data_IF_766127675747
#
_entry.id   IF_766127675747
#
_cell.length_a   1.000
_cell.length_b   1.000
_cell.length_c   1.000
_cell.angle_alpha   90.00
_cell.angle_beta   90.00
_cell.angle_gamma   90.00
#
_symmetry.space_group_name_H-M   'P 1'
#
loop_
_entity.id
_entity.type
_entity.pdbx_description
1 polymer ?
#
# COMPACT_ATOMS: atom_id res chain seq x y z
N UNK A 1 19.47 37.04 64.23
CA UNK A 1 18.25 35.94 63.74
C UNK A 1 17.82 35.59 62.37
N UNK A 2 18.46 34.92 61.35
CA UNK A 2 18.06 34.55 60.17
C UNK A 2 17.45 34.82 58.91
N UNK A 3 18.41 35.46 57.89
CA UNK A 3 19.04 34.52 56.96
C UNK A 3 17.52 33.66 56.71
N UNK A 4 17.05 34.27 55.18
CA UNK A 4 16.92 33.33 54.00
C UNK A 4 16.72 34.17 52.55
N UNK A 5 17.79 33.59 51.91
CA UNK A 5 17.42 33.78 50.74
C UNK A 5 16.56 32.76 50.26
N UNK A 6 15.30 33.05 48.90
CA UNK A 6 15.06 31.65 48.32
C UNK A 6 15.77 32.05 46.66
N UNK A 7 16.40 30.65 46.42
CA UNK A 7 16.68 30.65 45.16
C UNK A 7 15.79 29.67 44.48
N UNK A 8 15.85 30.31 43.18
CA UNK A 8 15.70 29.09 42.43
C UNK A 8 14.76 27.90 42.57
N UNK A 9 13.76 27.12 41.78
CA UNK A 9 13.71 26.14 40.95
C UNK A 9 12.70 26.18 40.04
N UNK A 10 13.68 26.31 38.69
CA UNK A 10 12.71 26.00 37.33
C UNK A 10 12.26 25.09 37.34
N UNK A 11 11.30 24.08 37.36
CA UNK A 11 11.19 22.77 37.45
C UNK A 11 11.23 23.05 35.88
N UNK A 12 12.01 22.60 34.96
CA UNK A 12 12.60 21.78 33.75
C UNK A 12 12.05 20.25 33.71
N UNK A 13 10.97 20.21 33.30
CA UNK A 13 10.05 19.10 33.12
C UNK A 13 10.91 18.61 31.90
N UNK A 14 12.10 17.88 32.08
CA UNK A 14 12.69 17.17 30.78
C UNK A 14 11.81 16.26 30.34
N UNK A 15 10.91 15.89 29.55
CA UNK A 15 10.23 14.80 29.15
C UNK A 15 11.53 13.96 28.32
N UNK A 16 12.04 13.19 29.18
CA UNK A 16 12.77 12.24 28.98
C UNK A 16 11.65 11.20 28.25
N UNK A 17 12.30 11.26 26.84
CA UNK A 17 11.65 10.04 26.40
C UNK A 17 12.24 8.62 26.59
N UNK A 18 11.52 7.83 26.79
CA UNK A 18 12.38 6.42 27.37
C UNK A 18 12.66 6.17 26.08
N UNK A 19 14.28 6.52 25.53
CA UNK A 19 14.63 5.73 24.29
C UNK A 19 14.43 4.24 24.77
N UNK A 20 13.61 3.51 24.42
CA UNK A 20 13.67 2.25 24.02
C UNK A 20 14.57 1.51 22.93
N UNK A 21 16.16 1.38 23.92
CA UNK A 21 17.10 0.62 22.89
C UNK A 21 16.11 -1.23 22.50
N UNK A 22 15.31 -0.71 21.45
CA UNK A 22 15.17 -1.77 20.89
C UNK A 22 16.21 -2.50 20.12
N UNK A 23 17.16 -3.42 20.44
CA UNK A 23 18.35 -4.02 20.06
C UNK A 23 18.16 -3.68 18.34
N UNK A 24 19.48 -3.43 17.89
CA UNK A 24 19.27 -3.06 16.80
C UNK A 24 18.65 -3.92 15.59
N UNK A 25 18.07 -3.73 15.08
CA UNK A 25 17.63 -4.08 13.63
C UNK A 25 18.55 -3.71 12.81
N UNK A 26 19.27 -4.94 11.67
CA UNK A 26 20.20 -4.56 10.95
C UNK A 26 19.52 -3.96 9.63
N UNK A 27 17.86 -3.44 9.51
CA UNK A 27 17.22 -3.43 8.40
C UNK A 27 17.95 -1.79 8.22
N UNK A 28 18.66 -1.86 7.43
CA UNK A 28 18.88 -0.14 6.63
C UNK A 28 18.41 -0.05 5.28
N UNK A 29 18.97 1.01 4.30
CA UNK A 29 17.82 1.07 3.10
C UNK A 29 18.30 0.19 2.36
N UNK A 30 19.32 -0.43 2.12
CA UNK A 30 19.91 -1.93 1.37
C UNK A 30 18.69 -2.85 1.83
N UNK A 31 18.51 -3.12 3.08
CA UNK A 31 18.07 -4.46 3.74
C UNK A 31 16.35 -3.86 2.89
N UNK A 32 15.89 -2.82 2.85
CA UNK A 32 14.67 -2.92 2.33
C UNK A 32 14.56 -2.94 0.92
N UNK A 33 15.73 -2.08 0.19
CA UNK A 33 15.86 -2.41 -1.33
C UNK A 33 16.19 -4.06 -1.36
N UNK A 34 16.79 -5.14 -0.83
CA UNK A 34 16.74 -6.21 -0.96
C UNK A 34 15.81 -7.22 -0.67
N UNK A 35 14.81 -6.95 0.39
CA UNK A 35 13.66 -7.21 0.16
C UNK A 35 12.41 -6.89 -0.80
N UNK A 36 11.25 -7.73 -0.99
CA UNK A 36 10.60 -7.79 -1.93
C UNK A 36 9.13 -7.25 -1.07
N UNK A 37 8.93 -5.65 -1.10
CA UNK A 37 7.98 -5.03 -0.94
C UNK A 37 7.03 -4.75 -1.70
N UNK A 38 5.44 -4.60 -1.25
CA UNK A 38 4.25 -4.58 -2.07
C UNK A 38 3.28 -4.13 -1.11
N UNK A 39 2.30 -3.33 -1.62
CA UNK A 39 1.35 -2.97 -1.44
C UNK A 39 0.38 -3.91 -1.00
N UNK A 40 -0.32 -4.04 -0.41
CA UNK A 40 -1.28 -5.03 0.48
C UNK A 40 -2.25 -3.85 0.43
N UNK A 41 -4.22 -4.32 -0.31
CA UNK A 41 -4.99 -4.10 -0.42
C UNK A 41 -6.13 -5.08 -0.23
N UNK A 42 -7.46 -4.36 0.10
CA UNK A 42 -8.80 -4.97 -0.10
C UNK A 42 -9.32 -4.52 -0.93
N UNK A 43 -9.56 -5.20 -1.96
CA UNK A 43 -9.95 -4.47 -3.55
C UNK A 43 -11.25 -4.85 -3.21
N UNK A 44 -11.76 -5.85 -2.87
CA UNK A 44 -13.28 -6.11 -2.24
C UNK A 44 -13.53 -6.52 -1.18
N UNK A 45 -15.19 -6.15 -1.00
CA UNK A 45 -15.22 -7.41 0.50
C UNK A 45 -14.50 -8.64 0.65
N UNK A 46 -14.52 -9.51 -0.90
CA UNK A 46 -14.11 -10.59 -0.67
C UNK A 46 -13.09 -11.12 -0.76
N UNK A 47 -12.19 -9.96 -1.55
CA UNK A 47 -10.39 -9.70 -2.04
C UNK A 47 -9.90 -9.21 -1.59
N UNK A 48 -8.64 -9.77 -0.45
CA UNK A 48 -7.75 -9.08 -0.63
C UNK A 48 -6.19 -9.68 -1.03
N UNK A 49 -5.55 -8.72 -1.40
CA UNK A 49 -4.64 -9.39 -2.65
C UNK A 49 -3.02 -8.42 -2.29
N UNK A 50 -1.81 -9.21 -2.79
CA UNK A 50 -0.67 -8.33 -3.33
C UNK A 50 -0.85 -7.61 -4.16
N UNK A 51 -0.61 -6.16 -4.07
CA UNK A 51 -0.91 -5.73 -5.55
C UNK A 51 0.43 -5.13 -6.22
N UNK A 52 0.82 -5.21 -7.56
CA UNK A 52 1.76 -4.59 -8.41
C UNK A 52 1.40 -4.03 -9.45
N UNK A 53 1.67 -2.59 -9.56
CA UNK A 53 0.93 -2.07 -10.43
C UNK A 53 1.49 -2.09 -11.77
N UNK A 54 1.11 -2.18 -13.06
CA UNK A 54 1.35 -2.56 -14.52
C UNK A 54 1.35 -0.74 -14.93
N UNK A 55 2.57 -1.00 -15.49
CA UNK A 55 3.21 0.15 -16.08
C UNK A 55 3.12 1.70 -15.77
N UNK A 56 3.24 1.62 -14.17
CA UNK A 56 3.60 3.02 -13.79
C UNK A 56 5.23 2.91 -12.96
N UNK A 57 5.82 2.34 -13.72
CA UNK A 57 7.19 2.76 -13.46
C UNK A 57 8.27 3.36 -14.75
N UNK A 58 9.18 4.03 -15.10
CA UNK A 58 10.18 4.35 -16.00
C UNK A 58 10.42 3.21 -16.71
N UNK A 59 10.39 1.91 -16.27
CA UNK A 59 10.89 0.75 -17.03
C UNK A 59 9.89 -0.99 -16.69
N UNK A 60 9.80 -1.02 -17.64
CA UNK A 60 8.77 -2.83 -17.65
C UNK A 60 9.58 -3.41 -17.12
N UNK A 61 8.10 -3.87 -16.24
CA UNK A 61 9.08 -5.15 -15.19
C UNK A 61 8.27 -6.17 -15.83
N UNK A 62 8.73 -7.33 -15.33
CA UNK A 62 8.99 -8.42 -15.46
C UNK A 62 7.36 -8.87 -15.55
N UNK A 63 6.18 -8.77 -14.92
CA UNK A 63 5.16 -8.61 -15.08
C UNK A 63 4.49 -8.55 -16.31
N UNK A 64 4.68 -6.86 -16.20
CA UNK A 64 4.93 -6.15 -17.33
C UNK A 64 4.73 -6.96 -18.79
N UNK A 65 5.85 -7.48 -18.68
CA UNK A 65 5.83 -7.99 -20.36
C UNK A 65 5.30 -9.60 -20.50
N UNK A 66 5.21 -10.34 -19.41
CA UNK A 66 4.26 -11.13 -19.35
C UNK A 66 2.83 -10.83 -19.81
N UNK A 67 2.11 -9.74 -19.08
CA UNK A 67 1.27 -9.40 -19.77
C UNK A 67 0.67 -8.90 -21.04
N UNK A 68 1.73 -7.88 -21.40
CA UNK A 68 1.35 -7.69 -22.77
C UNK A 68 1.75 -8.33 -24.04
N UNK A 69 2.41 -9.31 -23.39
CA UNK A 69 2.91 -10.59 -24.60
C UNK A 69 1.31 -11.51 -24.79
N UNK A 70 0.83 -12.07 -23.46
CA UNK A 70 -0.32 -12.60 -23.51
C UNK A 70 -1.56 -12.29 -23.52
N UNK A 71 -1.48 -9.93 -23.93
CA UNK A 71 -2.46 -9.10 -24.27
C UNK A 71 -2.72 -9.46 -26.20
N UNK A 72 -1.17 -9.15 -26.24
CA UNK A 72 -1.01 -9.61 -27.79
C UNK A 72 -2.02 -10.70 -28.57
N UNK A 73 -2.40 -12.10 -27.78
CA UNK A 73 -2.86 -13.07 -28.06
C UNK A 73 -4.07 -13.05 -27.95
N UNK A 74 -4.05 -12.87 -26.45
CA UNK A 74 -5.47 -12.93 -25.37
C UNK A 74 -6.35 -12.01 -26.12
N UNK A 75 -6.53 -10.65 -25.89
CA UNK A 75 -7.17 -9.62 -25.96
C UNK A 75 -8.03 -9.08 -24.94
N UNK A 76 -7.38 -9.41 -23.54
CA UNK A 76 -7.57 -9.42 -22.36
C UNK A 76 -8.38 -7.65 -21.94
N UNK A 77 -7.59 -6.84 -23.19
CA UNK A 77 -7.84 -4.98 -22.38
C UNK A 77 -9.47 -5.15 -23.34
N UNK A 78 -9.99 -5.75 -24.39
CA UNK A 78 -10.84 -6.31 -25.22
C UNK A 78 -12.09 -6.09 -24.35
N UNK A 79 -12.07 -6.80 -23.47
CA UNK A 79 -13.16 -7.58 -22.87
C UNK A 79 -13.18 -6.66 -21.44
N UNK A 80 -12.88 -5.43 -21.15
CA UNK A 80 -12.85 -4.48 -20.64
C UNK A 80 -13.42 -3.29 -21.25
N UNK A 81 -13.43 -3.34 -22.55
CA UNK A 81 -13.45 -2.12 -23.46
C UNK A 81 -15.19 -2.50 -23.96
N UNK A 82 -15.01 -3.92 -24.12
CA UNK A 82 -16.82 -4.29 -24.70
C UNK A 82 -17.19 -4.62 -23.57
N UNK A 83 -17.06 -5.15 -21.95
CA UNK A 83 -18.03 -5.24 -21.04
C UNK A 83 -18.97 -3.40 -20.84
N UNK A 84 -18.19 -2.31 -21.70
CA UNK A 84 -18.47 -0.89 -21.18
C UNK A 84 -19.89 -0.81 -22.65
N UNK A 85 -20.09 -1.81 -23.02
CA UNK A 85 -21.18 -1.59 -24.14
C UNK A 85 -22.05 -2.39 -24.44
N UNK A 86 -23.40 -2.49 -24.48
CA UNK A 86 -24.38 -3.48 -24.22
C UNK A 86 -24.34 -4.40 -25.91
N UNK A 87 -23.67 -4.61 -26.40
CA UNK A 87 -22.90 -5.35 -27.60
C UNK A 87 -21.90 -6.41 -26.93
N UNK A 88 -21.46 -6.73 -25.63
CA UNK A 88 -20.43 -7.12 -25.37
C UNK A 88 -19.90 -8.86 -26.02
N UNK A 89 -18.76 -8.75 -26.98
CA UNK A 89 -18.54 -9.81 -26.89
C UNK A 89 -17.77 -11.08 -26.06
N UNK A 90 -17.98 -12.05 -25.46
CA UNK A 90 -17.01 -12.50 -24.40
C UNK A 90 -15.90 -13.04 -24.96
N UNK A 91 -14.97 -12.25 -24.47
CA UNK A 91 -13.00 -12.67 -24.62
C UNK A 91 -12.75 -14.10 -24.38
N UNK A 92 -12.80 -15.11 -24.96
CA UNK A 92 -12.25 -16.46 -24.90
C UNK A 92 -11.31 -16.57 -24.04
N UNK A 93 -11.16 -17.43 -22.60
CA UNK A 93 -10.08 -17.17 -21.57
C UNK A 93 -10.41 -16.31 -20.51
N UNK A 94 -11.09 -14.80 -20.47
CA UNK A 94 -11.06 -14.20 -19.48
C UNK A 94 -12.19 -14.52 -18.72
N UNK A 95 -12.57 -14.77 -17.53
CA UNK A 95 -13.39 -14.47 -16.73
C UNK A 95 -13.60 -13.22 -15.47
N UNK A 96 -14.81 -12.75 -15.34
CA UNK A 96 -14.59 -11.80 -14.33
C UNK A 96 -15.14 -12.58 -13.27
N UNK A 97 -14.41 -12.65 -12.14
CA UNK A 97 -14.13 -13.16 -10.80
C UNK A 97 -14.68 -12.51 -9.69
N UNK A 98 -14.32 -11.26 -9.52
CA UNK A 98 -15.12 -10.14 -8.46
C UNK A 98 -15.54 -8.78 -9.15
N UNK A 99 -16.96 -8.76 -9.17
CA UNK A 99 -16.94 -6.95 -9.74
C UNK A 99 -17.82 -6.48 -8.66
N UNK A 100 -17.44 -7.02 -7.12
CA UNK A 100 -18.07 -6.16 -5.88
C UNK A 100 -17.23 -4.63 -5.47
N UNK A 101 -16.22 -4.74 -5.92
CA UNK A 101 -15.05 -3.52 -5.59
C UNK A 101 -14.61 -2.58 -6.42
N UNK A 102 -14.06 -1.59 -6.73
CA UNK A 102 -14.12 -0.51 -7.90
C UNK A 102 -13.15 -1.30 -8.73
N UNK A 103 -12.70 -2.02 -8.59
CA UNK A 103 -12.24 -2.75 -10.14
C UNK A 103 -12.79 -4.31 -10.28
N UNK A 104 -12.94 -4.40 -11.81
CA UNK A 104 -13.65 -5.47 -12.20
C UNK A 104 -12.35 -6.69 -12.43
N UNK A 105 -12.36 -7.44 -11.50
CA UNK A 105 -11.02 -8.15 -11.22
C UNK A 105 -11.78 -9.32 -12.28
N UNK A 106 -10.40 -9.26 -13.24
CA UNK A 106 -10.22 -10.51 -14.41
C UNK A 106 -9.34 -11.91 -14.31
N UNK A 107 -9.75 -12.80 -14.70
CA UNK A 107 -8.85 -14.34 -14.24
C UNK A 107 -8.52 -14.60 -15.69
N UNK A 108 -7.51 -14.73 -15.93
CA UNK A 108 -7.02 -15.45 -17.10
C UNK A 108 -5.81 -16.74 -16.95
N UNK A 109 -5.92 -17.37 -17.63
CA UNK A 109 -5.42 -18.94 -16.96
C UNK A 109 -4.13 -18.77 -17.64
N UNK A 110 -3.13 -18.29 -18.26
CA UNK A 110 -2.37 -18.05 -19.10
C UNK A 110 -2.02 -17.24 -18.30
N UNK A 111 -1.97 -16.05 -18.17
CA UNK A 111 -0.95 -15.11 -16.85
C UNK A 111 -1.15 -16.03 -15.18
N UNK A 112 -1.97 -16.32 -15.07
CA UNK A 112 -1.86 -17.01 -13.89
C UNK A 112 -0.91 -18.06 -13.51
N UNK A 113 -0.90 -18.74 -14.38
CA UNK A 113 0.03 -19.97 -14.76
C UNK A 113 1.66 -19.42 -14.89
N UNK A 114 1.80 -18.18 -15.38
CA UNK A 114 3.20 -18.01 -16.21
C UNK A 114 3.44 -16.66 -14.50
N UNK A 115 2.78 -15.74 -13.98
CA UNK A 115 2.64 -14.58 -12.91
C UNK A 115 2.97 -15.37 -11.60
N UNK A 116 2.25 -16.51 -10.97
CA UNK A 116 2.19 -16.94 -9.96
C UNK A 116 3.34 -17.17 -9.70
N UNK A 117 3.97 -18.72 -10.53
CA UNK A 117 5.58 -18.89 -9.72
C UNK A 117 6.41 -18.16 -9.49
N UNK A 118 6.78 -16.73 -9.84
CA UNK A 118 6.80 -15.53 -9.52
C UNK A 118 6.99 -14.86 -8.21
N UNK A 119 5.66 -15.17 -7.57
CA UNK A 119 5.68 -14.99 -6.33
C UNK A 119 4.74 -15.88 -5.24
N UNK A 120 5.12 -17.80 -6.05
CA UNK A 120 4.88 -19.01 -5.26
C UNK A 120 5.97 -19.12 -3.37
N UNK A 121 5.81 -18.04 -2.71
CA UNK A 121 6.42 -17.87 -1.22
C UNK A 121 5.80 -17.74 -0.11
N UNK A 122 6.01 -17.70 0.62
CA UNK A 122 5.01 -17.20 2.00
C UNK A 122 5.81 -15.82 1.98
N UNK A 123 4.88 -14.48 2.57
CA UNK A 123 5.20 -13.49 2.77
C UNK A 123 4.03 -13.07 4.66
N UNK A 124 5.05 -12.45 4.90
CA UNK A 124 4.97 -11.76 5.50
C UNK A 124 3.56 -10.35 5.57
N UNK A 125 2.39 -10.68 5.78
CA UNK A 125 1.58 -9.58 5.58
C UNK A 125 1.04 -8.75 6.63
N UNK A 126 1.59 -7.37 6.46
CA UNK A 126 1.65 -6.36 7.97
C UNK A 126 0.42 -5.68 7.98
N UNK A 127 -0.47 -5.58 8.71
CA UNK A 127 -1.81 -4.94 8.71
C UNK A 127 -0.97 -3.81 10.15
N UNK A 128 -2.18 -2.64 10.16
CA UNK A 128 -2.15 -1.88 11.23
C UNK A 128 -2.12 -1.95 12.35
N UNK A 129 -2.36 -3.18 13.19
CA UNK A 129 -1.94 -3.98 14.57
C UNK A 129 -1.21 -4.71 14.54
N UNK A 130 -0.44 -5.74 13.25
CA UNK A 130 0.27 -6.95 13.45
C UNK A 130 0.44 -7.68 12.12
N UNK A 131 0.92 -8.72 12.28
CA UNK A 131 1.20 -9.49 10.61
C UNK A 131 0.61 -11.05 10.57
N UNK A 132 0.49 -11.68 10.27
CA UNK A 132 0.21 -13.26 9.46
C UNK A 132 0.99 -13.31 8.26
N UNK A 133 1.27 -14.68 7.99
CA UNK A 133 2.08 -15.43 7.12
C UNK A 133 0.98 -16.00 5.97
N UNK A 134 1.11 -15.48 5.00
CA UNK A 134 0.33 -16.03 3.72
C UNK A 134 0.67 -16.28 2.89
N UNK A 135 0.46 -16.74 2.08
CA UNK A 135 0.88 -17.28 0.13
C UNK A 135 -0.29 -17.43 -0.44
N UNK A 136 0.25 -16.51 -1.53
CA UNK A 136 -0.53 -16.39 -3.40
C UNK A 136 -1.31 -17.09 -3.27
N UNK A 137 -2.86 -17.12 -3.59
CA UNK A 137 -3.59 -18.18 -3.74
C UNK A 137 -3.58 -17.75 -5.21
N UNK A 138 -3.63 -16.78 -5.97
CA UNK A 138 -4.55 -16.69 -7.58
C UNK A 138 -3.92 -15.73 -7.75
N UNK A 139 -3.70 -15.51 -8.95
CA UNK A 139 -3.54 -13.96 -10.12
C UNK A 139 -4.68 -13.62 -10.96
N UNK A 140 -5.13 -12.59 -10.49
CA UNK A 140 -6.63 -11.60 -11.17
C UNK A 140 -5.90 -10.19 -11.32
N UNK A 141 -6.74 -9.88 -12.14
CA UNK A 141 -6.15 -8.17 -13.15
C UNK A 141 -7.39 -7.66 -12.45
N UNK A 142 -6.88 -6.29 -12.01
CA UNK A 142 -7.84 -5.16 -12.10
C UNK A 142 -7.54 -4.10 -13.72
N UNK A 143 -8.31 -4.25 -14.55
CA UNK A 143 -8.27 -3.23 -16.01
C UNK A 143 -9.24 -1.77 -15.50
N UNK A 144 -8.17 -0.65 -16.05
CA UNK A 144 -8.85 0.59 -16.25
C UNK A 144 -8.31 1.47 -17.49
N UNK A 145 -9.43 1.95 -18.04
CA UNK A 145 -9.37 2.95 -19.22
C UNK A 145 -7.79 3.25 -20.01
N UNK A 146 -6.38 3.56 -18.69
CA UNK A 146 -5.72 4.31 -18.21
C UNK A 146 -4.62 3.36 -18.47
N UNK A 147 -4.07 2.04 -18.72
CA UNK A 147 -3.19 1.34 -18.03
C UNK A 147 -2.74 1.05 -17.02
N UNK A 148 -3.45 1.95 -15.74
CA UNK A 148 -3.54 1.76 -14.55
C UNK A 148 -3.72 0.34 -13.97
N UNK A 149 -3.82 -0.68 -14.74
CA UNK A 149 -4.26 -2.03 -14.30
C UNK A 149 -3.29 -2.49 -13.24
N UNK A 150 -3.90 -3.64 -12.37
CA UNK A 150 -3.36 -3.89 -11.42
C UNK A 150 -2.79 -5.40 -11.62
N UNK A 151 -1.82 -6.13 -11.04
CA UNK A 151 -1.70 -7.75 -10.94
C UNK A 151 -1.77 -7.89 -9.39
N UNK A 152 -3.05 -8.65 -9.27
CA UNK A 152 -3.52 -8.57 -7.76
C UNK A 152 -3.21 -10.30 -7.55
N UNK A 153 -2.54 -10.59 -6.50
CA UNK A 153 -2.11 -11.90 -6.11
C UNK A 153 -2.92 -11.97 -4.71
N UNK A 154 -3.94 -12.18 -4.75
CA UNK A 154 -5.20 -12.98 -3.96
C UNK A 154 -4.62 -13.30 -2.89
N UNK A 155 -4.56 -13.00 -1.40
CA UNK A 155 -4.26 -13.80 -0.01
C UNK A 155 -5.67 -14.23 0.88
N UNK A 156 -5.43 -15.52 1.20
CA UNK A 156 -6.68 -16.00 1.54
C UNK A 156 -7.35 -15.56 2.92
N UNK A 157 -8.53 -15.20 3.47
CA UNK A 157 -8.74 -14.47 4.74
C UNK A 157 -7.69 -14.07 5.46
N UNK A 158 -7.16 -12.76 5.43
CA UNK A 158 -6.89 -11.68 6.16
C UNK A 158 -7.40 -11.24 7.46
N UNK A 159 -6.95 -11.60 8.67
CA UNK A 159 -7.45 -11.65 9.96
C UNK A 159 -7.63 -10.36 10.18
N UNK A 160 -8.44 -9.19 9.79
CA UNK A 160 -8.35 -8.42 10.12
C UNK A 160 -9.32 -7.55 11.55
N UNK A 161 -9.52 -8.72 12.08
CA UNK A 161 -9.73 -8.46 13.64
C UNK A 161 -8.47 -8.19 14.89
N UNK A 162 -7.95 -9.54 14.33
CA UNK A 162 -6.23 -9.73 15.11
C UNK A 162 -5.59 -8.59 14.64
N UNK A 163 -4.97 -7.93 12.62
CA UNK A 163 -3.95 -7.75 12.89
C UNK A 163 -4.33 -6.35 12.23
N UNK A 164 -5.58 -6.02 12.25
CA UNK A 164 -6.08 -4.45 11.26
C UNK A 164 -6.61 -4.58 9.91
N UNK A 165 -6.43 -3.04 9.47
CA UNK A 165 -6.12 -3.36 8.03
C UNK A 165 -4.98 -3.78 7.75
N UNK A 166 -5.12 -4.77 6.60
CA UNK A 166 -4.00 -4.78 5.38
C UNK A 166 -3.32 -3.89 4.79
N UNK A 167 -1.88 -3.74 4.59
CA UNK A 167 -1.09 -2.56 4.58
C UNK A 167 -0.33 -2.71 3.12
N UNK A 168 0.95 -3.98 3.52
CA UNK A 168 2.04 -4.27 2.93
C UNK A 168 2.48 -5.58 3.02
N UNK A 169 3.27 -6.32 2.13
CA UNK A 169 3.58 -7.68 1.79
C UNK A 169 5.22 -7.57 1.95
N UNK A 170 5.98 -8.02 2.96
CA UNK A 170 7.51 -8.35 2.36
C UNK A 170 7.05 -10.18 2.35
N UNK A 171 8.59 -10.70 1.88
CA UNK A 171 9.42 -12.04 1.79
C UNK A 171 10.27 -12.04 3.24
N UNK A 172 10.91 -11.09 4.07
CA UNK A 172 11.22 -11.20 4.80
C UNK A 172 10.33 -10.85 6.38
N UNK A 173 10.45 -11.33 7.37
CA UNK A 173 10.27 -10.44 8.65
C UNK A 173 10.83 -9.31 8.90
N UNK A 174 9.80 -8.19 9.20
CA UNK A 174 11.03 -6.74 9.66
C UNK A 174 9.99 -6.65 11.01
N UNK A 175 10.42 -7.00 12.17
CA UNK A 175 10.24 -6.53 13.28
C UNK A 175 9.65 -4.76 13.81
N UNK A 176 8.42 -4.89 13.21
CA UNK A 176 7.74 -3.49 13.22
C UNK A 176 7.22 -3.49 14.84
N UNK A 177 7.41 -1.97 15.28
CA UNK A 177 6.98 -1.60 16.48
C UNK A 177 5.56 -1.05 16.44
N UNK A 178 4.43 -1.44 16.24
CA UNK A 178 2.90 -1.06 16.40
C UNK A 178 2.80 -0.09 17.13
N UNK A 179 1.87 1.21 16.76
CA UNK A 179 1.66 2.32 18.31
C UNK A 179 0.74 2.99 17.51
N UNK A 180 0.13 4.10 18.62
CA UNK A 180 -0.39 5.55 18.21
C UNK A 180 -0.30 6.77 18.11
N UNK A 181 0.98 6.85 19.12
CA UNK A 181 1.42 8.12 19.36
C UNK A 181 2.74 8.72 18.11
N UNK A 182 2.05 8.37 16.85
CA UNK A 182 2.95 9.28 15.92
C UNK A 182 2.33 10.66 15.63
N UNK A 183 1.92 11.41 16.48
CA UNK A 183 1.38 12.46 16.01
C UNK A 183 2.20 13.80 15.28
N UNK A 184 3.86 13.72 15.91
CA UNK A 184 4.66 14.58 15.70
C UNK A 184 5.20 14.39 14.13
N UNK A 185 5.33 13.07 14.02
CA UNK A 185 6.14 12.46 12.45
C UNK A 185 5.02 12.60 11.50
N UNK A 186 3.95 12.34 12.17
CA UNK A 186 2.49 12.75 10.92
C UNK A 186 2.65 13.68 10.59
N UNK A 187 2.59 14.31 11.71
CA UNK A 187 2.19 16.34 11.37
C UNK A 187 3.40 16.17 9.78
N UNK A 188 4.72 15.73 10.39
CA UNK A 188 6.15 16.19 9.34
C UNK A 188 5.62 15.69 8.12
N UNK A 189 5.33 14.25 7.88
CA UNK A 189 5.01 13.90 6.46
C UNK A 189 3.59 14.44 6.10
N UNK A 190 2.66 14.59 6.38
CA UNK A 190 1.50 15.36 5.89
C UNK A 190 1.97 16.88 5.46
N UNK A 191 2.64 17.31 6.75
CA UNK A 191 3.76 18.93 5.82
C UNK A 191 5.08 18.73 4.55
N UNK A 192 5.37 17.34 4.38
CA UNK A 192 5.97 16.83 3.37
C UNK A 192 4.75 16.58 2.05
N UNK A 193 3.88 16.08 2.00
CA UNK A 193 3.02 15.95 1.10
C UNK A 193 2.20 17.41 0.38
N UNK A 194 1.50 18.49 1.46
CA UNK A 194 1.44 19.37 1.61
C UNK A 194 2.22 20.56 0.40
N UNK A 195 3.43 20.14 0.27
CA UNK A 195 3.84 21.24 -0.43
C UNK A 195 4.40 20.63 -1.78
N UNK A 196 3.91 19.26 -2.19
CA UNK A 196 3.96 19.09 -3.32
C UNK A 196 3.02 19.22 -4.35
N UNK A 197 3.45 19.80 -5.40
CA UNK A 197 1.86 20.46 -6.55
C UNK A 197 1.74 19.50 -7.00
N UNK A 198 0.25 18.83 -7.30
CA UNK A 198 -0.65 17.77 -8.04
C UNK A 198 -1.59 18.54 -8.18
N UNK A 199 -2.09 18.23 -9.37
CA UNK A 199 -3.36 18.29 -9.92
C UNK A 199 -5.05 18.04 -9.22
N UNK A 200 -4.65 16.52 -8.52
CA UNK A 200 -5.76 15.59 -7.86
C UNK A 200 -5.02 15.83 -6.19
N UNK A 201 -5.52 15.86 -5.08
CA UNK A 201 -5.11 15.82 -3.82
C UNK A 201 -6.48 14.60 -3.26
N UNK A 202 -6.37 13.55 -2.32
CA UNK A 202 -6.89 13.15 -1.72
C UNK A 202 -7.09 14.57 -0.18
N UNK A 203 -7.96 13.87 0.25
CA UNK A 203 -8.75 14.91 1.78
C UNK A 203 -8.27 14.21 3.03
N UNK A 204 -7.71 13.26 3.15
CA UNK A 204 -7.37 12.55 4.27
C UNK A 204 -5.83 12.63 4.48
N UNK A 205 -5.47 12.65 5.97
CA UNK A 205 -4.47 12.89 6.33
C UNK A 205 -3.33 11.31 6.45
N UNK A 206 -2.20 11.45 5.99
CA UNK A 206 -1.40 10.60 6.14
C UNK A 206 -1.33 9.54 7.33
N UNK A 207 -1.24 8.60 7.83
CA UNK A 207 -1.30 7.86 9.29
C UNK A 207 -0.18 6.71 9.37
N UNK A 208 0.67 7.06 10.70
CA UNK A 208 1.62 6.35 10.66
C UNK A 208 0.90 5.11 11.57
N UNK A 209 1.19 3.61 11.14
CA UNK A 209 0.86 2.40 12.08
C UNK A 209 2.10 2.16 12.57
N UNK A 210 3.05 2.18 12.40
CA UNK A 210 4.13 1.34 12.76
C UNK A 210 5.44 1.73 12.00
N UNK A 211 6.59 1.55 13.60
CA UNK A 211 8.13 2.28 12.81
C UNK A 211 8.87 1.34 13.73
N UNK A 212 10.32 1.37 12.83
CA UNK A 212 11.69 0.67 13.06
C UNK A 212 12.76 1.84 13.35
N UNK A 213 13.19 2.28 13.91
CA UNK A 213 13.97 2.74 14.21
C UNK A 213 13.82 3.98 13.48
N UNK A 214 14.60 5.06 12.49
CA UNK A 214 14.04 6.19 12.19
C UNK A 214 12.97 6.18 10.62
N UNK A 215 12.56 4.48 10.98
CA UNK A 215 11.05 4.46 9.42
C UNK A 215 10.44 4.26 9.89
N UNK A 216 9.73 5.39 9.48
CA UNK A 216 8.19 5.17 9.52
C UNK A 216 6.84 4.61 8.64
N UNK A 217 5.95 3.29 8.65
CA UNK A 217 5.54 2.74 7.60
C UNK A 217 4.29 3.65 8.20
N UNK A 218 3.40 4.37 6.72
CA UNK A 218 2.44 4.87 6.68
C UNK A 218 1.70 4.15 5.49
N UNK A 219 0.31 4.89 5.87
CA UNK A 219 -0.61 4.98 4.74
C UNK A 219 -1.50 5.62 4.33
N UNK A 220 -2.14 6.54 3.63
CA UNK A 220 -3.00 7.24 2.77
C UNK A 220 -4.38 6.63 2.52
N UNK A 221 -5.18 6.34 3.44
CA UNK A 221 -6.49 5.22 3.49
C UNK A 221 -7.65 5.54 4.30
N UNK A 222 -9.20 5.52 4.08
CA UNK A 222 -10.04 5.55 4.32
C UNK A 222 -11.14 3.90 4.94
N UNK A 223 -10.35 2.92 3.60
CA UNK A 223 -10.79 1.83 3.56
C UNK A 223 -12.17 1.72 3.46
N UNK A 224 -12.82 2.75 2.49
CA UNK A 224 -14.09 2.47 2.42
C UNK A 224 -14.06 2.31 0.82
N UNK A 225 -13.10 2.44 0.20
CA UNK A 225 -13.92 2.35 -1.17
C UNK A 225 -13.86 1.00 -1.82
N UNK A 226 -13.23 -0.26 -0.58
CA UNK A 226 -13.45 -1.70 -1.23
C UNK A 226 -14.72 -2.08 -1.42
N UNK A 227 -16.15 -1.41 -0.34
CA UNK A 227 -17.41 -1.88 -0.25
C UNK A 227 -18.52 -1.28 -1.31
N UNK A 228 -18.27 -0.06 -1.80
CA UNK A 228 -18.70 0.59 -3.00
C UNK A 228 -17.76 1.90 -2.80
N UNK A 229 -17.81 2.25 -4.09
CA UNK A 229 -16.69 3.33 -4.55
C UNK A 229 -17.67 4.59 -5.26
N UNK A 230 -17.90 5.56 -4.27
CA UNK A 230 -18.50 6.88 -4.33
C UNK A 230 -18.04 8.04 -4.08
N UNK A 231 -18.22 9.25 -4.53
CA UNK A 231 -17.62 10.51 -4.00
C UNK A 231 -18.14 11.02 -2.87
N UNK A 232 -19.06 10.45 -2.76
CA UNK A 232 -20.11 10.37 -1.46
C UNK A 232 -19.49 9.20 -0.40
N UNK A 233 -19.10 8.46 0.08
CA UNK A 233 -18.65 7.53 0.94
C UNK A 233 -17.05 7.65 1.19
N UNK A 234 -16.25 7.52 -0.44
CA UNK A 234 -14.98 7.74 0.58
C UNK A 234 -14.43 9.35 0.13
N UNK A 235 -13.12 9.84 0.98
CA UNK A 235 -12.72 10.87 0.92
C UNK A 235 -11.10 10.34 0.26
N UNK A 236 -10.75 9.70 -0.27
CA UNK A 236 -9.62 8.82 -0.80
C UNK A 236 -9.81 8.23 -2.13
N UNK A 237 -9.12 8.30 -3.13
CA UNK A 237 -9.00 8.39 -4.74
C UNK A 237 -7.88 7.85 -4.62
N UNK A 238 -6.88 8.21 -3.66
CA UNK A 238 -5.48 7.56 -4.35
C UNK A 238 -5.09 6.85 -2.94
N UNK A 239 -5.12 5.83 -2.83
CA UNK A 239 -4.62 5.43 -1.35
C UNK A 239 -3.40 4.95 -1.63
N UNK A 240 -2.41 5.06 -1.09
CA UNK A 240 -1.51 5.04 -0.61
C UNK A 240 -0.59 4.10 0.47
N UNK A 241 0.06 3.92 0.28
CA UNK A 241 1.36 3.44 1.42
C UNK A 241 2.64 3.45 1.25
N UNK A 242 3.65 3.93 1.68
CA UNK A 242 4.83 4.61 2.17
C UNK A 242 5.59 3.87 3.26
N UNK A 243 7.26 4.23 2.79
CA UNK A 243 8.19 4.33 4.22
C UNK A 243 8.67 5.70 3.80
N UNK A 244 8.56 6.08 5.34
CA UNK A 244 9.36 7.45 5.55
C UNK A 244 10.93 7.28 6.26
N UNK A 245 12.06 8.13 6.28
CA UNK A 245 12.77 7.95 7.17
C UNK A 245 12.90 9.44 7.82
N UNK A 246 12.84 9.22 8.64
CA UNK A 246 13.71 10.30 9.45
C UNK A 246 14.81 10.67 9.70
N UNK A 247 15.62 11.77 9.08
CA UNK A 247 17.17 11.92 8.92
C UNK A 247 17.29 12.75 10.28
N UNK A 248 18.37 13.07 10.57
CA UNK A 248 19.03 13.32 11.68
C UNK A 248 18.96 15.30 11.99
N UNK A 249 18.46 15.78 10.98
CA UNK A 249 18.54 17.35 10.54
C UNK A 249 16.89 17.53 10.96
N UNK A 250 16.26 16.36 10.85
CA UNK A 250 14.56 16.38 11.50
C UNK A 250 13.61 16.36 9.93
N UNK A 251 14.61 15.92 8.76
CA UNK A 251 13.79 15.88 7.49
C UNK A 251 13.16 14.65 7.23
N UNK A 252 12.20 14.61 6.49
CA UNK A 252 11.21 13.38 6.77
C UNK A 252 12.09 12.79 5.07
N UNK A 253 12.17 11.97 4.38
CA UNK A 253 12.28 11.51 3.09
C UNK A 253 11.92 10.33 2.95
N UNK A 254 11.00 9.93 1.57
CA UNK A 254 10.48 8.70 0.96
C UNK A 254 11.31 7.89 0.77
N UNK A 255 11.09 6.71 1.15
CA UNK A 255 12.24 5.74 0.50
C UNK A 255 11.50 4.39 -0.20
N UNK A 256 10.30 4.61 -0.05
CA UNK A 256 9.44 3.60 -0.82
C UNK A 256 8.26 3.92 -0.63
N UNK A 257 7.29 4.10 -2.10
CA UNK A 257 6.23 4.80 -2.01
C UNK A 257 4.86 3.87 -3.39
N UNK A 258 3.84 3.87 -2.86
CA UNK A 258 2.69 2.51 -3.82
C UNK A 258 1.63 3.33 -3.79
N UNK A 259 0.57 3.38 -4.69
CA UNK A 259 -0.16 4.44 -4.80
C UNK A 259 -0.96 2.90 -5.50
N UNK A 260 -2.19 3.66 -5.89
CA UNK A 260 -3.58 3.37 -7.09
C UNK A 260 -3.72 3.93 -7.07
N UNK A 261 -4.36 4.63 -8.58
CA UNK A 261 -5.23 5.32 -8.77
C UNK A 261 -6.88 4.65 -8.91
N UNK A 262 -7.55 4.95 -7.78
CA UNK A 262 -9.26 5.05 -8.00
C UNK A 262 -9.91 6.15 -8.76
N UNK A 263 -9.12 6.82 -8.97
CA UNK A 263 -10.33 8.23 -9.92
C UNK A 263 -10.82 7.96 -11.52
N UNK A 264 -9.36 7.26 -11.79
CA UNK A 264 -8.97 6.92 -13.27
C UNK A 264 -8.63 8.33 -13.64
N UNK A 265 -7.65 8.86 -13.58
CA UNK A 265 -7.48 9.85 -14.07
C UNK A 265 -6.68 9.56 -15.91
N UNK A 266 -7.68 10.05 -16.87
CA UNK A 266 -7.58 9.85 -18.22
C UNK A 266 -6.30 10.21 -18.66
N UNK A 267 -5.20 9.44 -18.95
CA UNK A 267 -3.85 9.55 -19.56
C UNK A 267 -3.81 10.68 -20.63
N UNK A 268 -3.29 11.66 -20.07
CA UNK A 268 -2.84 12.64 -21.39
C UNK A 268 -2.12 11.85 -22.79
#
# INVERSE_FOLDING_TARGET
MRSLYFLSALILLGILYPAQHVGGTDINDKTLKSNSIYSVYELSPKTTAIVINHAETDSATVFDKIFDRIEEQDSIKANWFYTQFDEAVPVKGVQIVDSTGVYSLLYNERVEKEMKPLLDKDFYIYGTKGFEIQKPQKVVLGLDECKTNIFAFTIDRFDSNKNGKPIFASDKKINLVFGTNYKQIEAKINDHYSNIQSDYADNIPTKVYANIDNLYFVYTDDFKWRDTFSFETTECFFPSRAIFRLEKDGTVTPIWEDGLDLFGIPCD
#
